data_IF_337312421542
#
_entry.id   IF_337312421542
#
_cell.length_a   1.000
_cell.length_b   1.000
_cell.length_c   1.000
_cell.angle_alpha   90.00
_cell.angle_beta   90.00
_cell.angle_gamma   90.00
#
_symmetry.space_group_name_H-M   'P 1'
#
loop_
_entity.id
_entity.type
_entity.pdbx_description
1 polymer ?
#
# COMPACT_ATOMS: atom_id res chain seq x y z
N UNK A 1 -15.23 -28.67 -13.51
CA UNK A 1 -14.54 -27.59 -12.71
C UNK A 1 -15.61 -26.37 -12.37
N UNK A 2 -15.24 -26.29 -11.34
CA UNK A 2 -16.48 -25.33 -10.79
C UNK A 2 -15.88 -24.04 -10.58
N UNK A 3 -16.71 -23.46 -11.01
CA UNK A 3 -16.59 -21.86 -11.87
C UNK A 3 -16.74 -20.98 -10.09
N UNK A 4 -15.73 -20.14 -9.99
CA UNK A 4 -15.78 -19.90 -9.01
C UNK A 4 -16.49 -18.36 -9.27
N UNK A 5 -18.14 -17.86 -8.42
CA UNK A 5 -19.00 -17.13 -8.98
C UNK A 5 -18.20 -15.78 -8.43
N UNK A 6 -17.75 -15.90 -7.05
CA UNK A 6 -17.50 -14.35 -6.70
C UNK A 6 -16.20 -14.26 -7.74
N UNK A 7 -15.42 -14.91 -8.35
CA UNK A 7 -14.60 -14.09 -9.26
C UNK A 7 -14.91 -13.93 -10.19
N UNK A 8 -15.65 -14.51 -10.86
CA UNK A 8 -16.55 -13.85 -12.38
C UNK A 8 -17.21 -12.52 -11.75
N UNK A 9 -17.48 -12.55 -10.75
CA UNK A 9 -18.24 -10.81 -10.32
C UNK A 9 -17.62 -10.00 -10.48
N UNK A 10 -16.16 -10.28 -9.85
CA UNK A 10 -15.22 -9.31 -9.35
C UNK A 10 -14.18 -9.16 -10.85
N UNK A 11 -14.30 -9.93 -12.00
CA UNK A 11 -14.01 -9.71 -13.48
C UNK A 11 -15.22 -8.72 -13.97
N UNK A 12 -16.03 -9.29 -13.66
CA UNK A 12 -17.30 -8.13 -14.75
C UNK A 12 -17.70 -7.33 -13.56
N UNK A 13 -17.06 -7.32 -12.65
CA UNK A 13 -17.18 -5.49 -12.03
C UNK A 13 -16.03 -4.55 -12.54
N UNK A 14 -14.88 -5.29 -12.92
CA UNK A 14 -13.53 -4.78 -13.01
C UNK A 14 -13.50 -4.29 -14.75
N UNK A 15 -14.46 -5.28 -15.58
CA UNK A 15 -14.46 -4.80 -16.82
C UNK A 15 -15.61 -3.53 -17.10
N UNK A 16 -16.33 -3.73 -15.99
CA UNK A 16 -17.50 -2.34 -16.38
C UNK A 16 -16.61 -1.06 -15.40
N UNK A 17 -15.61 -1.20 -14.77
CA UNK A 17 -15.17 0.02 -14.04
C UNK A 17 -14.41 0.55 -15.47
N UNK A 18 -13.37 -0.12 -16.24
CA UNK A 18 -12.42 0.04 -16.99
C UNK A 18 -13.17 0.51 -18.29
N UNK A 19 -13.96 -0.14 -18.63
CA UNK A 19 -14.73 0.93 -20.24
C UNK A 19 -15.42 2.23 -19.80
N UNK A 20 -16.42 1.83 -18.10
CA UNK A 20 -16.80 3.59 -17.99
C UNK A 20 -15.53 4.87 -18.03
N UNK A 21 -14.47 4.27 -18.11
CA UNK A 21 -13.10 5.34 -17.65
C UNK A 21 -12.28 5.26 -18.71
N UNK A 22 -12.50 4.45 -20.03
CA UNK A 22 -11.54 4.79 -21.30
C UNK A 22 -11.02 3.54 -21.91
N UNK A 23 -11.01 2.26 -20.69
CA UNK A 23 -10.84 1.09 -21.19
C UNK A 23 -9.20 0.84 -20.42
N UNK A 24 -8.58 2.26 -19.38
CA UNK A 24 -7.31 2.30 -19.59
C UNK A 24 -7.47 1.93 -17.79
N UNK A 25 -6.67 1.87 -16.82
CA UNK A 25 -6.26 1.43 -15.39
C UNK A 25 -6.04 2.93 -15.03
N UNK A 26 -5.01 3.88 -16.36
CA UNK A 26 -5.08 5.17 -16.12
C UNK A 26 -6.05 5.87 -16.15
N UNK A 27 -6.78 5.90 -17.07
CA UNK A 27 -8.42 6.44 -17.00
C UNK A 27 -9.18 6.45 -16.01
N UNK A 28 -9.34 4.98 -15.36
CA UNK A 28 -10.04 4.72 -13.83
C UNK A 28 -9.35 5.36 -12.92
N UNK A 29 -8.13 5.21 -12.87
CA UNK A 29 -7.19 6.09 -11.62
C UNK A 29 -7.46 7.95 -11.51
N UNK A 30 -7.45 8.31 -13.14
CA UNK A 30 -7.69 9.60 -12.91
C UNK A 30 -9.26 9.64 -12.82
N UNK A 31 -10.34 9.22 -13.19
CA UNK A 31 -12.00 9.27 -12.96
C UNK A 31 -11.98 8.90 -11.00
N UNK A 32 -11.33 8.17 -10.64
CA UNK A 32 -10.95 7.90 -9.07
C UNK A 32 -11.29 9.16 -8.62
N UNK A 33 -9.95 9.70 -8.71
CA UNK A 33 -8.89 10.84 -8.15
C UNK A 33 -9.80 11.70 -8.53
N UNK A 34 -10.63 12.35 -9.36
CA UNK A 34 -11.57 13.36 -9.68
C UNK A 34 -12.38 13.20 -8.62
N UNK A 35 -13.03 12.29 -8.50
CA UNK A 35 -14.41 11.80 -7.92
C UNK A 35 -13.94 11.86 -6.01
N UNK A 36 -12.83 11.25 -5.72
CA UNK A 36 -12.34 11.85 -4.17
C UNK A 36 -11.93 13.46 -4.05
N UNK A 37 -11.08 13.92 -4.80
CA UNK A 37 -11.62 15.55 -4.59
C UNK A 37 -12.92 16.01 -4.85
N UNK A 38 -13.87 15.62 -5.48
CA UNK A 38 -14.93 16.18 -5.46
C UNK A 38 -15.80 15.40 -4.17
N UNK A 39 -15.42 14.80 -2.92
CA UNK A 39 -15.83 14.03 -2.26
C UNK A 39 -15.94 14.80 -1.20
N UNK A 40 -14.82 15.62 -0.71
CA UNK A 40 -14.50 16.50 0.24
C UNK A 40 -13.87 15.91 1.66
N UNK A 41 -13.97 14.89 1.28
CA UNK A 41 -13.19 13.75 2.54
C UNK A 41 -11.83 14.13 2.66
N UNK A 42 -11.52 14.38 4.19
CA UNK A 42 -10.28 14.53 4.53
C UNK A 42 -9.36 12.86 4.17
N UNK A 43 -8.62 13.69 3.17
CA UNK A 43 -7.15 12.46 3.20
C UNK A 43 -6.37 12.79 4.25
N UNK A 44 -6.07 12.23 5.04
CA UNK A 44 -5.07 11.62 5.74
C UNK A 44 -3.69 11.48 5.16
N UNK A 45 -2.37 12.12 4.84
CA UNK A 45 -1.19 12.18 4.58
C UNK A 45 -0.80 10.96 5.76
N UNK A 46 -0.62 9.63 5.26
CA UNK A 46 0.65 8.91 6.22
C UNK A 46 2.02 9.27 6.21
N UNK A 47 2.88 9.67 6.90
CA UNK A 47 3.92 10.16 6.95
C UNK A 47 4.84 8.22 7.38
N UNK A 48 5.87 8.44 6.78
CA UNK A 48 6.52 6.94 6.67
C UNK A 48 7.05 6.98 8.54
N UNK A 49 7.10 6.12 9.39
CA UNK A 49 7.43 6.33 10.32
C UNK A 49 8.89 5.30 10.40
N UNK A 50 10.29 6.13 10.48
CA UNK A 50 11.49 5.17 9.64
C UNK A 50 11.49 4.19 10.72
N UNK A 51 10.84 3.78 11.98
CA UNK A 51 10.92 3.01 12.91
C UNK A 51 10.38 1.58 12.76
N UNK A 52 10.51 0.76 11.56
CA UNK A 52 10.77 -0.29 11.24
C UNK A 52 11.45 -1.17 10.63
N UNK A 53 12.73 -1.35 10.55
CA UNK A 53 13.75 -1.79 10.14
C UNK A 53 15.31 -2.07 10.75
N UNK A 54 14.77 -3.11 11.86
CA UNK A 54 15.54 -3.82 12.58
C UNK A 54 15.40 -4.74 12.84
N UNK A 55 14.07 -5.82 12.76
CA UNK A 55 13.72 -6.97 13.63
C UNK A 55 13.66 -8.09 11.73
N UNK A 56 14.24 -7.77 10.52
CA UNK A 56 14.23 -8.22 9.49
C UNK A 56 15.87 -8.40 8.75
N UNK A 57 16.64 -8.04 9.54
CA UNK A 57 17.64 -8.98 9.54
C UNK A 57 18.72 -9.34 10.28
N UNK A 58 17.95 -10.74 10.72
CA UNK A 58 18.62 -11.64 11.05
C UNK A 58 19.50 -12.77 9.73
N UNK A 59 20.79 -12.12 9.51
CA UNK A 59 21.19 -12.84 8.13
C UNK A 59 22.86 -12.18 8.53
N UNK A 60 23.41 -12.92 9.34
CA UNK A 60 24.53 -13.61 9.89
C UNK A 60 25.94 -12.22 9.63
N UNK A 61 26.39 -12.22 10.79
CA UNK A 61 28.15 -11.51 10.95
C UNK A 61 28.89 -10.44 10.72
N UNK A 62 29.44 -9.94 11.92
CA UNK A 62 30.78 -9.35 12.22
C UNK A 62 30.54 -7.96 11.84
N UNK A 63 30.74 -7.14 12.80
CA UNK A 63 32.14 -6.82 13.08
C UNK A 63 31.76 -5.90 14.71
N UNK A 64 33.25 -6.42 15.35
CA UNK A 64 33.35 -6.20 16.61
C UNK A 64 33.27 -4.65 17.18
N UNK A 65 33.08 -4.03 18.72
CA UNK A 65 34.60 -3.60 19.55
C UNK A 65 33.38 -2.26 19.88
N UNK A 66 32.84 -2.24 20.99
CA UNK A 66 33.18 -1.17 22.33
C UNK A 66 32.60 -1.01 23.60
N UNK A 67 32.93 -1.66 24.90
CA UNK A 67 31.80 -1.24 25.83
C UNK A 67 31.40 -0.05 26.59
N UNK A 68 30.36 0.23 26.78
CA UNK A 68 29.54 1.30 27.43
C UNK A 68 30.51 1.95 28.50
N UNK A 69 30.26 3.09 28.86
CA UNK A 69 29.31 3.42 30.45
C UNK A 69 28.16 4.21 30.87
N UNK A 70 27.42 3.91 31.79
CA UNK A 70 26.84 4.72 32.73
C UNK A 70 26.17 5.69 32.72
N UNK A 71 24.79 5.81 32.69
CA UNK A 71 24.04 7.05 32.43
C UNK A 71 23.27 7.14 34.23
N UNK A 72 23.75 7.69 35.06
CA UNK A 72 23.51 8.28 36.87
C UNK A 72 22.53 9.02 35.90
N UNK A 73 21.29 8.98 36.90
CA UNK A 73 20.00 10.29 37.34
C UNK A 73 18.71 9.19 37.40
#
# INVERSE_FOLDING_TARGET
MTTNQILDDLHNTRRRLLADAGGTIEGLGAALRKRQQASGRRILKTRRTIRCTEAAKSGDSAVENQPSPLGDR
#
